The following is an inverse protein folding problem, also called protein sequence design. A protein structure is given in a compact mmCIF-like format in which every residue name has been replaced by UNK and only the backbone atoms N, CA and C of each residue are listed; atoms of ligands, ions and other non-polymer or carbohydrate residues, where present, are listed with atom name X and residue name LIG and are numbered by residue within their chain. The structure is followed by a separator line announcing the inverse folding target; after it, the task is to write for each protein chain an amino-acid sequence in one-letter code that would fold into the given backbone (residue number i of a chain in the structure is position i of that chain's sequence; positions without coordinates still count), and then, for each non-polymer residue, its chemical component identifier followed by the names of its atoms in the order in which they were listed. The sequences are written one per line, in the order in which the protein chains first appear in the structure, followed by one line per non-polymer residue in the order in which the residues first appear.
data_IF_564424857198
#
_entry.id   IF_564424857198
#
_cell.length_a   1.000
_cell.length_b   1.000
_cell.length_c   1.000
_cell.angle_alpha   90.00
_cell.angle_beta   90.00
_cell.angle_gamma   90.00
#
_symmetry.space_group_name_H-M   'P 1'
#
loop_
_entity.id
_entity.type
_entity.pdbx_description
1 polymer ?
#
# COMPACT_ATOMS: atom_id res chain seq x y z
N UNK A 1 -17.80 2.95 16.68
CA UNK A 1 -17.60 3.92 15.16
C UNK A 1 -15.97 3.51 15.61
N UNK A 2 -14.48 3.81 16.35
CA UNK A 2 -13.75 3.45 16.34
C UNK A 2 -13.70 1.77 16.91
N UNK A 3 -13.85 0.89 16.26
CA UNK A 3 -13.76 -0.93 15.97
C UNK A 3 -13.15 -1.40 15.40
N UNK A 4 -12.87 -1.00 13.90
CA UNK A 4 -12.52 -1.53 13.11
C UNK A 4 -11.43 -0.20 12.28
N UNK A 5 -9.85 -1.21 11.69
CA UNK A 5 -9.22 0.19 11.25
C UNK A 5 -9.85 0.26 9.85
N UNK A 6 -10.51 -0.02 8.99
CA UNK A 6 -10.79 -0.28 8.42
C UNK A 6 -12.22 1.33 8.22
N UNK A 7 -12.56 1.73 9.30
CA UNK A 7 -13.64 2.37 9.27
C UNK A 7 -12.82 4.20 9.91
N UNK A 8 -11.96 3.48 10.54
CA UNK A 8 -11.17 4.69 10.92
C UNK A 8 -9.98 5.49 10.08
N UNK A 9 -9.10 4.24 10.07
CA UNK A 9 -7.74 4.58 9.47
C UNK A 9 -7.59 5.74 8.15
N UNK A 10 -8.03 4.93 7.27
CA UNK A 10 -8.22 5.39 5.90
C UNK A 10 -9.02 7.11 5.70
N UNK A 11 -9.77 7.20 7.02
CA UNK A 11 -10.38 8.58 6.68
C UNK A 11 -9.85 9.18 7.49
N UNK A 12 -9.00 8.52 8.37
CA UNK A 12 -8.50 9.71 9.86
C UNK A 12 -7.36 10.02 8.68
N UNK A 13 -6.60 9.28 7.84
CA UNK A 13 -5.61 9.30 7.09
C UNK A 13 -5.85 10.81 6.39
N UNK A 14 -6.54 10.86 5.66
CA UNK A 14 -7.50 11.44 4.37
C UNK A 14 -7.61 13.14 5.10
N UNK A 15 -8.51 12.55 6.55
CA UNK A 15 -9.16 14.08 7.19
C UNK A 15 -7.64 15.31 8.12
N UNK A 16 -6.20 13.98 8.05
CA UNK A 16 -5.49 14.85 8.37
C UNK A 16 -4.47 16.13 7.20
N UNK A 17 -4.76 15.07 6.16
CA UNK A 17 -3.97 15.59 4.74
C UNK A 17 -4.82 16.97 4.58
N UNK A 18 -6.54 17.10 4.71
CA UNK A 18 -7.15 17.93 4.11
C UNK A 18 -7.43 19.15 5.55
N UNK A 19 -7.07 18.52 6.33
CA UNK A 19 -6.93 19.67 8.19
C UNK A 19 -6.36 21.01 8.09
N UNK A 20 -6.97 21.81 8.28
CA UNK A 20 -6.32 23.14 8.46
C UNK A 20 -5.57 23.24 9.46
N UNK A 21 -4.40 23.69 9.58
CA UNK A 21 -3.61 23.75 10.86
C UNK A 21 -4.30 24.86 11.97
N UNK A 22 -4.22 23.94 13.28
CA UNK A 22 -5.01 24.56 14.18
C UNK A 22 -6.35 24.23 14.65
N UNK A 23 -6.96 23.42 14.24
CA UNK A 23 -8.22 22.63 13.56
C UNK A 23 -8.30 21.88 15.26
N UNK A 24 -9.16 22.35 15.85
CA UNK A 24 -9.44 21.65 17.53
C UNK A 24 -10.29 20.68 16.95
N UNK A 25 -10.99 20.40 16.15
CA UNK A 25 -11.86 19.49 16.12
C UNK A 25 -11.60 18.24 15.10
N UNK A 26 -10.50 18.60 14.54
CA UNK A 26 -9.70 17.73 13.72
C UNK A 26 -8.56 16.67 14.92
N UNK A 27 -8.03 17.67 15.54
CA UNK A 27 -7.40 17.11 16.54
C UNK A 27 -7.58 16.49 17.55
N UNK A 28 -9.06 16.42 18.32
CA UNK A 28 -9.65 15.93 19.27
C UNK A 28 -10.31 14.34 18.24
N UNK A 29 -10.60 14.25 16.88
CA UNK A 29 -10.65 13.01 16.41
C UNK A 29 -9.16 12.36 16.03
N UNK A 30 -8.64 13.04 15.54
CA UNK A 30 -7.24 12.34 15.21
C UNK A 30 -6.66 11.60 17.28
N UNK A 31 -6.85 12.20 17.99
CA UNK A 31 -5.82 11.67 19.39
C UNK A 31 -6.85 10.40 19.90
N UNK A 32 -8.47 10.35 19.39
CA UNK A 32 -9.40 9.43 19.34
C UNK A 32 -8.84 7.93 18.78
N UNK A 33 -8.60 8.26 17.13
CA UNK A 33 -8.03 7.32 16.06
C UNK A 33 -6.87 6.88 16.72
N UNK A 34 -5.82 7.96 16.94
CA UNK A 34 -4.60 7.77 17.57
C UNK A 34 -4.54 6.75 18.50
N UNK A 35 -5.43 6.69 19.50
CA UNK A 35 -5.26 6.09 20.93
C UNK A 35 -6.29 4.70 20.72
N UNK A 36 -7.28 4.40 19.75
CA UNK A 36 -7.49 3.36 19.42
C UNK A 36 -6.52 2.68 18.97
N UNK A 37 -5.92 3.07 17.58
CA UNK A 37 -4.70 2.31 17.06
C UNK A 37 -3.64 1.79 17.58
N UNK A 38 -2.79 2.92 18.43
CA UNK A 38 -1.84 2.37 19.27
C UNK A 38 -2.02 1.51 20.48
N UNK A 39 -3.82 1.44 20.98
CA UNK A 39 -3.75 0.80 22.31
C UNK A 39 -5.17 0.39 22.73
N UNK A 40 -6.21 0.20 21.92
CA UNK A 40 -7.23 -0.61 21.57
C UNK A 40 -7.24 -1.61 21.00
N UNK A 41 -6.62 -1.27 19.50
CA UNK A 41 -7.04 -2.02 18.28
C UNK A 41 -6.40 -3.80 18.98
N UNK A 42 -7.21 -4.56 18.50
CA UNK A 42 -6.80 -5.80 18.53
C UNK A 42 -5.26 -6.24 18.14
N UNK A 43 -4.68 -7.03 18.74
CA UNK A 43 -3.50 -7.59 18.41
C UNK A 43 -3.31 -9.11 18.80
N UNK A 44 -2.06 -10.08 18.13
CA UNK A 44 -1.97 -11.17 18.31
C UNK A 44 -1.06 -10.79 19.50
N UNK A 45 -0.53 -12.40 20.08
CA UNK A 45 0.61 -12.36 21.21
C UNK A 45 1.38 -11.61 20.90
N UNK A 46 2.37 -11.52 19.83
CA UNK A 46 3.40 -11.15 19.68
C UNK A 46 3.28 -9.35 19.06
N UNK A 47 1.99 -9.07 18.90
CA UNK A 47 1.84 -7.62 19.09
C UNK A 47 1.57 -7.18 17.68
N UNK A 48 1.35 -7.89 16.71
CA UNK A 48 0.69 -7.64 15.35
C UNK A 48 -1.11 -7.68 15.45
N UNK A 49 -1.51 -6.27 14.35
CA UNK A 49 -3.14 -5.80 14.47
C UNK A 49 -3.50 -7.28 13.75
N UNK A 50 -4.62 -7.80 14.46
CA UNK A 50 -5.56 -8.33 13.92
C UNK A 50 -6.93 -7.95 13.83
N UNK A 51 -7.44 -8.74 13.24
CA UNK A 51 -8.99 -8.58 13.13
C UNK A 51 -9.77 -9.36 14.54
N UNK A 52 -11.38 -9.18 14.56
CA UNK A 52 -11.93 -9.71 15.52
C UNK A 52 -12.19 -10.83 15.47
N UNK A 53 -12.33 -11.43 13.87
CA UNK A 53 -12.49 -12.81 13.43
C UNK A 53 -11.55 -13.82 13.51
N UNK A 54 -10.21 -13.32 14.06
CA UNK A 54 -9.18 -13.87 14.24
C UNK A 54 -8.46 -14.18 13.11
N UNK A 55 -8.30 -12.89 12.14
CA UNK A 55 -7.45 -13.08 10.57
C UNK A 55 -7.01 -11.46 11.19
N UNK A 56 -5.73 -11.81 10.01
CA UNK A 56 -4.63 -10.82 9.61
C UNK A 56 -4.81 -10.30 8.16
N UNK A 57 -5.29 -9.46 7.77
CA UNK A 57 -4.98 -9.21 6.03
C UNK A 57 -3.77 -8.02 5.94
N UNK A 58 -3.33 -8.31 4.66
CA UNK A 58 -2.36 -7.53 4.07
C UNK A 58 -3.04 -6.01 4.03
N UNK A 59 -3.63 -5.57 4.07
CA UNK A 59 -5.20 -4.64 3.97
C UNK A 59 -4.79 -3.61 5.26
N UNK A 60 -4.59 -4.01 6.38
CA UNK A 60 -4.15 -3.86 7.82
C UNK A 60 -3.35 -2.63 7.46
N UNK A 61 -2.04 -2.92 6.86
CA UNK A 61 -1.15 -2.21 7.00
C UNK A 61 -1.88 -0.56 6.34
N UNK A 62 -2.08 -0.65 5.06
CA UNK A 62 -2.81 0.89 4.76
C UNK A 62 -3.69 1.20 5.64
N UNK A 63 -4.60 0.41 6.72
CA UNK A 63 -5.88 0.65 6.85
C UNK A 63 -5.31 1.49 8.86
N UNK A 64 -4.45 1.44 8.28
CA UNK A 64 -3.63 1.88 9.72
C UNK A 64 -2.39 2.84 9.75
N UNK A 65 -0.98 2.67 8.81
CA UNK A 65 0.28 2.51 8.41
C UNK A 65 0.53 4.20 8.28
N UNK A 66 -0.32 4.71 6.62
CA UNK A 66 -0.67 6.24 6.61
C UNK A 66 -1.36 7.09 7.85
N UNK A 67 -2.37 6.81 8.55
CA UNK A 67 -2.93 7.57 9.87
C UNK A 67 -1.89 7.57 10.52
N UNK A 68 -1.27 6.47 11.30
CA UNK A 68 0.12 6.53 11.98
C UNK A 68 1.23 7.49 11.77
N UNK A 69 1.90 7.51 10.47
CA UNK A 69 2.70 8.18 10.13
C UNK A 69 2.32 9.76 10.36
N UNK A 70 0.87 10.09 9.98
CA UNK A 70 0.42 11.56 9.83
C UNK A 70 0.01 11.94 11.28
N UNK A 71 0.07 11.33 12.30
CA UNK A 71 -0.23 11.58 13.33
C UNK A 71 0.59 11.80 14.03
N UNK A 72 1.50 10.82 14.12
CA UNK A 72 3.04 11.18 14.31
C UNK A 72 3.63 12.75 13.89
N UNK A 73 3.27 12.63 12.79
CA UNK A 73 3.85 14.18 12.52
C UNK A 73 2.57 15.44 13.10
N UNK A 74 1.88 15.29 13.35
CA UNK A 74 0.71 16.04 14.00
C UNK A 74 0.74 16.60 15.22
N UNK A 75 1.27 15.14 16.64
CA UNK A 75 1.39 14.94 17.66
C UNK A 75 3.47 15.49 17.95
N UNK A 76 4.61 15.06 17.02
CA UNK A 76 5.65 14.99 17.35
C UNK A 76 6.03 14.24 18.29
N UNK A 77 5.63 13.22 18.14
CA UNK A 77 5.58 11.55 18.70
C UNK A 77 6.23 10.65 17.76
N UNK A 78 7.45 10.01 17.95
CA UNK A 78 7.66 9.03 16.90
C UNK A 78 6.53 7.90 17.20
N UNK A 79 5.69 7.98 18.23
CA UNK A 79 5.24 6.59 18.35
C UNK A 79 4.08 5.95 17.67
N UNK A 80 3.93 6.84 16.75
CA UNK A 80 3.06 5.69 15.19
C UNK A 80 3.65 5.33 14.40
N UNK A 81 4.68 6.20 13.89
CA UNK A 81 5.80 5.75 12.94
C UNK A 81 6.28 4.35 13.84
N UNK A 82 6.78 4.37 15.03
CA UNK A 82 7.29 3.31 15.48
C UNK A 82 6.20 2.19 15.84
N UNK A 83 5.38 2.47 15.79
CA UNK A 83 3.84 1.30 15.17
C UNK A 83 3.62 1.20 14.04
N UNK A 84 3.65 2.17 12.81
CA UNK A 84 3.54 1.67 12.02
C UNK A 84 4.79 0.64 11.03
N UNK A 85 6.21 0.93 12.15
CA UNK A 85 7.15 0.46 11.62
C UNK A 85 7.64 -1.31 12.46
N UNK A 86 6.60 -1.15 13.18
CA UNK A 86 6.72 -2.94 13.57
C UNK A 86 5.62 -3.67 13.00
N UNK A 87 4.82 -2.70 12.77
CA UNK A 87 3.37 -3.10 12.03
C UNK A 87 3.78 -4.15 10.77
N UNK A 88 4.62 -3.27 10.31
CA UNK A 88 4.99 -4.00 8.75
C UNK A 88 6.02 -5.36 8.96
N UNK A 89 6.83 -4.79 9.62
CA UNK A 89 7.77 -6.23 9.39
C UNK A 89 7.09 -7.34 10.62
N UNK A 90 6.41 -6.88 11.65
CA UNK A 90 5.62 -8.56 11.94
C UNK A 90 3.96 -9.10 10.69
N UNK A 91 3.83 -7.94 9.79
CA UNK A 91 3.22 -8.78 8.50
C UNK A 91 3.98 -9.56 7.60
N UNK A 92 5.33 -8.33 7.66
CA UNK A 92 6.55 -9.67 6.60
C UNK A 92 6.11 -10.76 7.23
N UNK A 93 6.65 -10.97 8.73
CA UNK A 93 6.89 -12.34 8.81
C UNK A 93 5.87 -13.46 9.08
N UNK A 94 4.29 -12.74 9.01
CA UNK A 94 3.05 -13.24 8.91
C UNK A 94 2.65 -13.72 7.41
N UNK A 95 2.66 -12.96 6.57
CA UNK A 95 2.38 -13.15 4.89
C UNK A 95 2.75 -12.94 4.10
N UNK A 96 4.40 -12.83 4.38
CA UNK A 96 5.37 -12.63 3.21
C UNK A 96 5.56 -13.85 2.54
N UNK A 97 5.79 -14.14 1.38
CA UNK A 97 6.20 -15.15 0.92
C UNK A 97 8.02 -15.20 -0.31
N UNK A 98 8.42 -15.70 0.54
CA UNK A 98 9.86 -15.76 0.34
C UNK A 98 10.11 -16.24 -0.60
N UNK A 99 9.85 -16.96 -1.12
CA UNK A 99 9.69 -17.88 -2.55
C UNK A 99 9.22 -17.76 -3.74
N UNK A 100 8.38 -16.41 -3.41
CA UNK A 100 7.69 -15.58 -4.17
C UNK A 100 8.09 -13.87 -4.37
N UNK A 101 8.54 -13.75 -3.23
CA UNK A 101 9.07 -12.11 -2.71
C UNK A 101 7.79 -11.62 -2.90
N UNK A 102 6.63 -11.93 -2.52
CA UNK A 102 5.21 -11.58 -2.43
C UNK A 102 4.92 -11.31 -1.29
N UNK A 103 2.97 -10.53 -0.87
CA UNK A 103 2.70 -10.88 0.17
C UNK A 103 1.09 -12.43 -0.52
N UNK A 104 0.98 -13.50 0.63
CA UNK A 104 -0.31 -13.74 0.46
C UNK A 104 -1.28 -12.39 1.49
N UNK A 105 -2.51 -12.39 0.46
CA UNK A 105 -3.64 -11.48 1.36
C UNK A 105 -3.58 -11.74 2.38
N UNK A 106 -4.18 -12.99 3.46
CA UNK A 106 -4.49 -13.29 4.67
C UNK A 106 -3.97 -14.41 5.44
N UNK A 107 -4.15 -14.62 6.85
CA UNK A 107 -3.26 -15.15 7.71
C UNK A 107 -4.94 -15.36 8.51
N UNK A 108 -5.35 -17.05 9.22
CA UNK A 108 -6.48 -17.39 10.22
C UNK A 108 -5.54 -17.78 10.83
N UNK A 109 -5.54 -17.12 11.95
CA UNK A 109 -4.80 -17.37 13.77
C UNK A 109 -5.25 -18.24 14.61
N UNK A 110 -6.58 -19.08 13.81
CA UNK A 110 -7.39 -20.28 14.44
C UNK A 110 -6.29 -21.58 14.21
N UNK A 111 -5.95 -21.58 12.88
CA UNK A 111 -5.51 -22.16 12.56
C UNK A 111 -3.66 -22.05 11.59
N UNK A 112 -3.47 -20.99 12.43
CA UNK A 112 -1.96 -20.33 11.41
C UNK A 112 -1.16 -20.69 10.26
N UNK A 113 -2.48 -20.44 9.29
CA UNK A 113 -2.50 -21.18 8.12
C UNK A 113 -2.72 -19.66 7.29
N UNK A 114 -1.10 -19.07 6.44
CA UNK A 114 -2.26 -17.92 5.32
C UNK A 114 -2.44 -18.46 4.11
N UNK A 115 -3.28 -17.77 3.34
CA UNK A 115 -3.64 -18.05 2.37
C UNK A 115 -3.02 -18.42 0.61
N UNK A 116 -1.80 -18.07 1.07
CA UNK A 116 -0.80 -17.88 0.38
C UNK A 116 -1.36 -17.85 -1.12
N UNK A 117 -2.95 -16.74 -1.22
CA UNK A 117 -2.81 -16.01 -2.39
C UNK A 117 -2.30 -14.46 -2.53
N UNK A 118 -2.04 -13.81 -3.63
CA UNK A 118 -1.45 -13.00 -3.73
C UNK A 118 -2.28 -12.15 -4.64
N UNK A 119 -3.78 -11.25 -3.76
CA UNK A 119 -4.57 -10.88 -3.98
C UNK A 119 -3.71 -9.35 -4.49
N UNK A 120 -3.63 -8.54 -5.51
CA UNK A 120 -3.20 -7.76 -6.10
C UNK A 120 -2.86 -6.47 -5.33
N UNK A 121 -4.60 -6.00 -4.73
CA UNK A 121 -4.73 -4.45 -4.35
C UNK A 121 -4.32 -4.88 -2.58
N UNK A 122 -4.17 -5.87 -2.03
CA UNK A 122 -3.88 -5.96 -0.79
C UNK A 122 -2.59 -6.23 -0.60
N UNK A 123 -1.33 -6.52 -1.94
CA UNK A 123 0.19 -6.54 -2.41
C UNK A 123 0.30 -5.00 -2.38
N UNK A 124 -0.38 -4.07 -2.93
CA UNK A 124 -0.27 -2.64 -3.09
C UNK A 124 -0.35 -2.08 -2.02
N UNK A 125 -1.35 -2.46 -1.56
CA UNK A 125 -1.70 -1.62 0.12
C UNK A 125 -0.03 -1.87 0.72
N UNK A 126 0.29 -3.04 0.79
CA UNK A 126 1.69 -2.81 1.47
C UNK A 126 2.87 -2.28 0.93
N UNK A 127 2.91 -2.21 0.09
CA UNK A 127 3.98 -1.70 -0.47
C UNK A 127 3.63 0.03 -0.55
N UNK A 128 2.71 0.49 -0.74
CA UNK A 128 2.39 1.84 -0.59
C UNK A 128 2.79 1.93 0.95
N UNK A 129 2.12 1.71 1.70
CA UNK A 129 2.37 1.96 2.94
C UNK A 129 4.18 1.68 3.75
N UNK A 130 4.46 1.05 3.32
CA UNK A 130 6.13 0.86 3.27
C UNK A 130 6.62 2.47 2.78
N UNK A 131 6.25 2.89 1.30
CA UNK A 131 6.51 3.97 0.86
C UNK A 131 6.40 5.07 1.73
N UNK A 132 5.03 5.24 2.02
CA UNK A 132 4.72 6.42 3.02
C UNK A 132 6.01 6.62 4.27
N UNK A 133 5.71 5.60 5.18
CA UNK A 133 6.35 5.30 6.01
C UNK A 133 8.16 6.04 5.92
N UNK A 134 8.30 5.01 4.86
CA UNK A 134 10.08 5.19 4.30
C UNK A 134 10.49 7.14 3.84
N UNK A 135 8.87 7.90 3.60
CA UNK A 135 9.48 9.06 3.45
C UNK A 135 9.64 10.13 4.34
N UNK A 136 8.72 9.76 5.97
CA UNK A 136 8.78 10.08 7.17
C UNK A 136 10.09 9.80 7.85
N UNK A 137 10.16 8.22 8.48
CA UNK A 137 11.17 7.81 8.95
C UNK A 137 12.34 8.33 9.28
N UNK A 138 12.69 8.88 9.86
CA UNK A 138 14.38 9.34 10.27
C UNK A 138 15.16 8.30 9.34
N UNK A 139 16.23 8.99 8.14
CA UNK A 139 17.19 8.04 7.83
C UNK A 139 17.88 7.61 9.07
N UNK A 140 18.35 7.73 10.38
CA UNK A 140 18.92 7.13 11.68
C UNK A 140 18.10 5.80 12.81
N UNK A 141 16.79 6.05 11.57
CA UNK A 141 16.25 4.82 12.59
C UNK A 141 16.54 3.61 12.48
N UNK A 142 16.14 3.04 13.51
CA UNK A 142 16.57 1.44 13.96
C UNK A 142 16.67 0.59 12.73
N UNK A 143 15.02 0.66 12.88
CA UNK A 143 14.31 -0.06 11.45
C UNK A 143 14.11 0.03 10.78
N UNK A 144 15.26 1.05 9.79
CA UNK A 144 14.99 1.59 8.95
C UNK A 144 15.87 0.83 7.68
N UNK A 145 16.60 0.27 8.20
CA UNK A 145 17.51 -1.16 6.96
C UNK A 145 16.63 -2.29 6.66
N UNK A 146 16.06 -2.50 7.53
CA UNK A 146 14.97 -3.56 7.43
C UNK A 146 13.52 -3.53 6.83
N UNK A 147 13.07 -2.17 7.00
CA UNK A 147 11.87 -1.76 6.11
C UNK A 147 12.77 -1.45 4.66
N UNK A 148 13.63 -0.98 4.19
CA UNK A 148 14.26 -0.71 3.45
C UNK A 148 14.61 -2.39 2.62
N UNK A 149 15.47 -3.09 2.84
CA UNK A 149 15.43 -4.53 2.52
C UNK A 149 14.12 -5.13 1.91
N UNK A 150 13.29 -5.14 3.03
CA UNK A 150 11.65 -5.56 2.46
C UNK A 150 11.04 -4.74 1.22
N UNK A 151 11.27 -3.55 1.34
CA UNK A 151 10.54 -2.67 0.04
C UNK A 151 11.25 -3.55 -1.27
N UNK A 152 12.40 -3.47 -0.91
CA UNK A 152 12.95 -4.24 -2.53
C UNK A 152 13.12 -5.28 -2.82
N UNK A 153 12.69 -6.43 -1.51
CA UNK A 153 12.53 -7.88 -1.75
C UNK A 153 11.18 -7.90 -2.33
N UNK A 154 9.81 -6.93 -2.31
CA UNK A 154 8.44 -7.17 -2.58
C UNK A 154 9.25 -6.34 -3.80
N UNK A 155 8.95 -5.09 -4.27
CA UNK A 155 9.89 -4.62 -5.28
C UNK A 155 9.93 -5.83 -6.44
N UNK A 156 11.42 -6.62 -6.38
CA UNK A 156 11.65 -7.57 -7.08
C UNK A 156 10.80 -8.49 -7.38
N UNK A 157 9.92 -8.91 -6.40
CA UNK A 157 8.96 -9.36 -6.48
C UNK A 157 7.84 -9.01 -7.58
N UNK A 158 7.23 -8.15 -7.35
CA UNK A 158 6.03 -7.33 -8.48
C UNK A 158 6.43 -6.98 -9.42
N UNK A 159 8.07 -6.57 -9.55
CA UNK A 159 8.53 -6.13 -11.20
C UNK A 159 8.59 -7.79 -12.13
N UNK A 160 8.96 -8.77 -11.10
CA UNK A 160 8.84 -10.12 -11.81
C UNK A 160 7.39 -10.45 -12.81
N UNK A 161 5.93 -9.93 -11.64
CA UNK A 161 4.89 -9.83 -12.30
C UNK A 161 4.15 -8.97 -13.06
N UNK A 162 5.02 -8.34 -13.47
CA UNK A 162 4.20 -7.16 -14.52
C UNK A 162 3.62 -7.95 -15.80
N UNK A 163 2.60 -7.88 -16.37
CA UNK A 163 2.46 -8.08 -17.23
C UNK A 163 3.01 -7.79 -18.93
N UNK A 164 2.81 -7.73 -20.11
CA UNK A 164 3.21 -7.07 -20.97
C UNK A 164 2.51 -5.70 -21.52
N UNK A 165 1.29 -5.53 -20.92
CA UNK A 165 0.26 -4.52 -20.62
C UNK A 165 1.25 -2.95 -20.14
N UNK A 166 1.76 -3.71 -18.76
CA UNK A 166 2.62 -2.93 -18.33
C UNK A 166 1.55 -2.91 -16.81
N UNK A 167 0.82 -3.69 -16.75
CA UNK A 167 -0.19 -3.73 -15.76
C UNK A 167 -0.27 -4.71 -14.52
N UNK A 168 -0.69 -5.19 -13.87
CA UNK A 168 -0.44 -6.61 -13.12
C UNK A 168 -1.95 -7.20 -13.10
N UNK A 169 -1.94 -8.37 -12.95
CA UNK A 169 -3.16 -9.10 -12.66
C UNK A 169 -3.56 -8.87 -11.35
N UNK A 170 -5.02 -9.35 -11.37
CA UNK A 170 -6.02 -9.20 -9.86
C UNK A 170 -5.51 -10.09 -9.18
N UNK A 171 -4.85 -11.34 -9.46
CA UNK A 171 -4.38 -12.19 -8.62
C UNK A 171 -2.73 -12.08 -9.38
N UNK A 172 -1.78 -11.38 -8.45
CA UNK A 172 -0.43 -10.83 -9.44
C UNK A 172 0.28 -12.46 -9.68
N UNK A 173 0.28 -13.63 -9.62
CA UNK A 173 0.59 -14.90 -10.00
C UNK A 173 -0.36 -16.00 -10.54
N UNK A 174 -1.17 -15.57 -11.14
CA UNK A 174 -2.37 -15.92 -12.09
C UNK A 174 -2.67 -15.06 -13.56
N UNK A 175 -2.18 -14.92 -14.80
CA UNK A 175 -2.19 -14.38 -15.49
C UNK A 175 -3.68 -14.85 -16.29
N UNK A 176 -4.13 -15.10 -15.96
CA UNK A 176 -5.67 -15.92 -16.42
C UNK A 176 -6.66 -14.49 -15.97
N UNK A 177 -6.57 -13.75 -14.87
CA UNK A 177 -7.17 -13.14 -14.28
C UNK A 177 -7.33 -11.68 -14.96
N UNK A 178 -7.96 -10.84 -14.82
CA UNK A 178 -7.99 -9.55 -15.18
C UNK A 178 -6.92 -8.94 -14.93
N UNK A 179 -6.49 -7.89 -15.78
CA UNK A 179 -5.44 -6.17 -14.84
C UNK A 179 -6.28 -5.72 -14.41
N UNK A 180 -5.59 -5.15 -12.86
CA UNK A 180 -5.99 -4.85 -11.76
C UNK A 180 -5.22 -3.30 -11.80
N UNK A 181 -6.28 -2.17 -11.86
CA UNK A 181 -5.51 -1.16 -11.89
C UNK A 181 -5.26 -0.29 -10.36
N UNK A 182 -6.30 -0.05 -9.65
CA UNK A 182 -6.06 0.01 -8.42
C UNK A 182 -4.11 -0.04 -7.49
N UNK A 183 -4.02 -1.76 -7.96
CA UNK A 183 -2.69 -1.82 -7.40
C UNK A 183 -1.66 -1.40 -8.40
N UNK A 184 -1.55 -1.39 -9.74
CA UNK A 184 -1.01 -1.33 -10.67
C UNK A 184 -0.78 0.41 -10.05
N UNK A 185 -1.68 1.29 -9.84
CA UNK A 185 -0.98 2.57 -9.25
C UNK A 185 -0.47 2.64 -8.03
N UNK A 186 -0.57 1.87 -7.25
CA UNK A 186 -0.07 1.91 -6.11
C UNK A 186 1.40 1.29 -6.27
N UNK A 187 1.83 0.34 -7.12
CA UNK A 187 3.16 0.02 -7.88
C UNK A 187 3.80 1.22 -7.88
N UNK A 188 3.06 2.23 -9.01
CA UNK A 188 3.33 2.87 -9.50
C UNK A 188 4.22 4.30 -8.79
N UNK A 189 3.44 4.28 -7.48
CA UNK A 189 3.54 5.27 -6.32
C UNK A 189 4.71 4.82 -5.71
N UNK A 190 4.70 3.78 -5.47
CA UNK A 190 6.11 3.08 -5.00
C UNK A 190 7.07 3.20 -5.35
N UNK A 191 7.20 2.43 -6.37
CA UNK A 191 8.40 2.45 -7.32
C UNK A 191 9.12 4.20 -7.78
N UNK A 192 8.06 4.73 -7.97
CA UNK A 192 8.45 6.07 -8.49
C UNK A 192 8.98 7.27 -6.93
N UNK A 193 8.46 6.60 -5.89
CA UNK A 193 9.32 7.13 -4.35
C UNK A 193 10.79 6.36 -4.27
N UNK A 194 10.29 5.65 -4.53
CA UNK A 194 11.97 4.74 -4.62
C UNK A 194 12.85 5.21 -5.03
N UNK A 195 12.71 5.29 -6.54
CA UNK A 195 13.82 6.17 -7.61
C UNK A 195 14.22 7.51 -7.19
N UNK A 196 13.52 8.35 -6.78
CA UNK A 196 12.98 9.61 -6.23
C UNK A 196 14.02 9.89 -4.79
N UNK A 197 14.24 9.03 -3.93
CA UNK A 197 14.84 9.13 -2.42
C UNK A 197 15.82 7.96 -2.66
N UNK A 198 16.47 7.31 -3.76
CA UNK A 198 17.29 6.52 -3.39
C UNK A 198 17.56 5.31 -3.06
N UNK A 199 16.39 4.45 -2.44
CA UNK A 199 15.84 3.29 -1.97
C UNK A 199 16.29 2.00 -2.97
N UNK A 200 16.90 2.11 -4.41
CA UNK A 200 16.98 0.97 -5.18
C UNK A 200 18.82 1.03 -5.39
N UNK A 201 19.06 -0.54 -5.48
CA UNK A 201 20.67 -0.58 -5.43
C UNK A 201 20.95 -0.09 -7.32
N UNK A 202 21.70 0.51 -7.50
CA UNK A 202 22.03 1.11 -8.12
C UNK A 202 21.54 0.05 -10.06
N UNK A 203 22.36 -1.36 -9.94
CA UNK A 203 22.01 -2.32 -10.64
C UNK A 203 20.84 -2.32 -11.22
N UNK A 204 19.69 -2.07 -10.36
CA UNK A 204 18.38 -1.77 -10.74
C UNK A 204 17.56 -1.30 -11.31
N UNK A 205 18.03 0.20 -11.51
CA UNK A 205 17.43 1.66 -11.32
C UNK A 205 16.70 1.68 -12.75
N UNK A 206 17.36 1.18 -13.43
CA UNK A 206 16.80 1.09 -15.07
C UNK A 206 16.01 -0.12 -15.44
N UNK A 207 15.79 -0.73 -14.74
CA UNK A 207 14.75 -2.19 -15.05
C UNK A 207 13.31 -1.24 -13.80
N UNK A 208 13.63 -0.67 -12.97
CA UNK A 208 12.30 -0.04 -12.41
C UNK A 208 11.41 1.24 -12.72
N UNK A 209 12.46 1.67 -13.33
CA UNK A 209 12.03 2.95 -14.34
C UNK A 209 11.30 3.11 -15.11
N UNK A 210 11.84 1.54 -16.20
CA UNK A 210 10.98 0.77 -16.98
C UNK A 210 9.85 0.29 -16.87
N UNK A 211 9.92 0.23 -15.87
CA UNK A 211 8.46 -0.75 -14.98
C UNK A 211 7.44 0.51 -14.79
N UNK A 212 8.01 1.66 -14.23
CA UNK A 212 7.06 2.54 -13.95
C UNK A 212 6.50 3.26 -14.88
N UNK A 213 7.48 3.43 -16.55
CA UNK A 213 7.00 4.25 -17.58
C UNK A 213 6.03 3.00 -18.38
N UNK A 214 6.23 1.65 -18.29
CA UNK A 214 5.36 0.75 -18.98
C UNK A 214 3.94 0.51 -17.97
N UNK A 215 4.11 0.79 -16.69
CA UNK A 215 2.63 0.78 -15.94
C UNK A 215 1.80 1.81 -16.00
N UNK A 216 3.05 3.19 -16.16
CA UNK A 216 2.02 4.25 -16.77
C UNK A 216 1.40 4.49 -17.92
N UNK A 217 1.83 4.23 -18.76
CA UNK A 217 1.74 4.15 -20.32
C UNK A 217 0.55 3.01 -20.41
N UNK A 218 0.41 1.83 -19.78
CA UNK A 218 -0.46 0.59 -20.17
C UNK A 218 -1.67 1.00 -18.91
N UNK A 219 -1.59 2.04 -18.05
CA UNK A 219 -2.93 2.57 -17.30
C UNK A 219 -3.75 3.71 -18.37
N UNK A 220 -2.67 4.29 -18.99
CA UNK A 220 -2.95 5.88 -19.83
C UNK A 220 -3.62 4.82 -20.62
N UNK A 221 -3.65 4.00 -21.34
CA UNK A 221 -4.07 3.19 -22.46
C UNK A 221 -5.29 2.25 -22.47
N UNK A 222 -5.26 1.22 -21.49
CA UNK A 222 -6.25 0.70 -21.27
C UNK A 222 -7.10 0.64 -20.16
N UNK A 223 -6.91 1.19 -18.88
CA UNK A 223 -7.59 1.43 -18.06
C UNK A 223 -8.52 2.69 -17.81
N UNK A 224 -8.01 3.88 -18.70
CA UNK A 224 -8.31 5.69 -18.39
C UNK A 224 -9.00 5.54 -19.91
N UNK A 225 -10.81 5.61 -20.09
CA UNK A 225 -11.11 6.29 -21.29
C UNK A 225 -10.92 7.89 -21.83
N UNK A 226 -11.41 8.29 -22.65
CA UNK A 226 -10.73 9.96 -23.20
C UNK A 226 -12.28 10.54 -22.17
N UNK A 227 -12.97 10.14 -21.61
CA UNK A 227 -14.01 10.65 -20.88
C UNK A 227 -13.12 10.58 -19.56
N UNK A 228 -12.02 10.28 -19.26
CA UNK A 228 -11.78 9.80 -17.92
C UNK A 228 -12.21 8.84 -17.09
N UNK A 229 -13.04 8.49 -17.73
CA UNK A 229 -13.24 7.30 -16.66
C UNK A 229 -12.36 5.80 -16.07
N UNK A 230 -12.40 5.49 -15.18
CA UNK A 230 -11.60 4.03 -14.89
C UNK A 230 -11.97 3.18 -15.16
N UNK A 231 -11.36 1.79 -15.49
CA UNK A 231 -11.61 0.64 -15.75
C UNK A 231 -10.65 -0.32 -14.62
N UNK A 232 -11.14 -1.29 -14.46
CA UNK A 232 -10.37 -2.23 -13.97
C UNK A 232 -10.03 -2.40 -12.37
N UNK A 233 -10.67 -1.88 -11.57
CA UNK A 233 -10.50 -1.86 -10.29
C UNK A 233 -11.05 -3.00 -9.48
N UNK A 234 -10.87 -3.90 -9.13
CA UNK A 234 -11.41 -4.60 -7.95
C UNK A 234 -11.84 -3.98 -6.88
N UNK A 235 -13.46 -4.41 -7.30
CA UNK A 235 -14.43 -4.25 -5.89
C UNK A 235 -13.78 -4.63 -4.32
N UNK A 236 -14.48 -4.55 -3.17
CA UNK A 236 -13.85 -5.04 -2.53
C UNK A 236 -14.04 -6.38 -2.12
N UNK A 237 -13.34 -6.85 -1.33
CA UNK A 237 -12.84 -8.29 -1.00
C UNK A 237 -13.21 -8.58 0.18
N UNK A 238 -13.85 -9.68 0.52
CA UNK A 238 -13.56 -10.37 1.79
C UNK A 238 -12.18 -11.40 1.23
N UNK A 239 -12.17 -12.26 2.00
CA UNK A 239 -11.25 -13.67 2.41
C UNK A 239 -11.68 -14.68 1.72
N UNK A 240 -11.20 -15.66 1.37
CA UNK A 240 -11.25 -16.76 1.04
C UNK A 240 -9.76 -18.11 1.25
N UNK A 241 -9.93 -18.87 1.01
CA UNK A 241 -8.28 -20.20 1.24
C UNK A 241 -8.44 -20.69 -0.35
N UNK A 242 -9.71 -20.53 -1.24
CA UNK A 242 -10.05 -20.54 -2.85
C UNK A 242 -9.84 -19.48 -3.40
N UNK A 243 -8.44 -20.19 -4.53
CA UNK A 243 -8.44 -19.08 -5.73
C UNK A 243 -9.47 -19.00 -6.25
N UNK A 244 -10.81 -20.17 -6.65
CA UNK A 244 -11.98 -19.30 -7.42
C UNK A 244 -12.74 -18.64 -6.73
N UNK A 245 -12.84 -18.23 -5.43
CA UNK A 245 -13.17 -17.24 -5.25
C UNK A 245 -12.59 -16.18 -5.50
N UNK A 246 -11.80 -15.71 -5.40
CA UNK A 246 -10.69 -14.78 -6.20
C UNK A 246 -10.56 -13.90 -7.31
N UNK A 247 -11.00 -15.28 -8.47
CA UNK A 247 -11.23 -14.86 -10.05
C UNK A 247 -13.00 -14.49 -10.03
N UNK A 248 -14.05 -14.90 -8.70
CA UNK A 248 -15.61 -14.48 -9.20
C UNK A 248 -15.36 -12.50 -8.70
N UNK A 249 -14.38 -12.19 -7.91
CA UNK A 249 -14.36 -10.96 -7.65
C UNK A 249 -14.27 -10.12 -9.10
N UNK A 250 -15.29 -9.68 -9.46
CA UNK A 250 -15.43 -8.69 -10.36
C UNK A 250 -14.70 -7.28 -10.25
N UNK A 251 -14.40 -6.31 -11.23
CA UNK A 251 -14.15 -5.10 -10.95
C UNK A 251 -15.20 -3.86 -11.41
N UNK A 252 -15.01 -3.42 -10.72
CA UNK A 252 -16.32 -2.19 -10.95
C UNK A 252 -15.64 -0.61 -11.81
N UNK A 253 -16.47 0.27 -11.93
CA UNK A 253 -16.47 1.09 -13.40
C UNK A 253 -16.53 2.60 -12.35
N UNK A 254 -15.30 3.54 -12.21
CA UNK A 254 -15.38 4.96 -11.86
C UNK A 254 -15.17 4.16 -10.19
N UNK A 255 -14.86 2.81 -9.47
CA UNK A 255 -14.84 2.17 -8.07
C UNK A 255 -13.58 3.15 -7.50
N UNK A 256 -13.70 3.78 -6.32
CA UNK A 256 -13.33 4.41 -5.00
C UNK A 256 -12.10 4.23 -5.34
N UNK A 257 -11.98 2.80 -4.68
CA UNK A 257 -10.69 2.48 -4.24
C UNK A 257 -9.41 2.65 -5.46
N UNK A 258 -9.66 2.73 -6.78
CA UNK A 258 -9.13 2.93 -7.40
C UNK A 258 -8.91 4.92 -8.15
N UNK A 259 -9.55 5.66 -7.94
CA UNK A 259 -9.64 7.18 -8.32
C UNK A 259 -8.66 7.71 -7.83
N UNK A 260 -8.41 8.29 -6.60
CA UNK A 260 -7.47 8.51 -5.72
C UNK A 260 -6.24 8.42 -5.93
N UNK A 261 -5.85 6.47 -6.01
CA UNK A 261 -4.64 6.30 -6.28
C UNK A 261 -4.21 6.23 -7.32
N UNK A 262 -5.02 6.23 -8.35
CA UNK A 262 -4.22 6.67 -9.77
C UNK A 262 -4.48 7.85 -10.25
N UNK A 263 -4.70 9.11 -9.15
CA UNK A 263 -4.58 10.67 -9.39
C UNK A 263 -3.15 10.72 -9.00
N UNK A 264 -2.88 9.97 -8.19
CA UNK A 264 -1.51 10.11 -7.06
C UNK A 264 -0.77 9.27 -7.61
N UNK A 265 -0.98 8.41 -8.31
CA UNK A 265 0.11 7.66 -9.44
C UNK A 265 0.65 8.60 -10.67
N UNK A 266 0.04 9.58 -10.89
CA UNK A 266 0.35 10.54 -11.89
C UNK A 266 0.74 11.55 -11.57
N UNK A 267 0.62 12.26 -10.42
CA UNK A 267 1.47 13.00 -9.28
C UNK A 267 2.93 12.59 -9.17
N UNK A 268 3.30 11.42 -8.56
CA UNK A 268 4.09 10.88 -8.72
C UNK A 268 5.15 10.38 -9.78
N UNK A 269 4.67 10.25 -10.86
CA UNK A 269 5.28 9.94 -12.04
C UNK A 269 5.69 11.24 -13.00
N UNK A 270 4.73 12.39 -12.68
CA UNK A 270 5.25 13.32 -12.97
C UNK A 270 6.59 14.09 -12.02
N UNK A 271 6.18 13.90 -10.50
CA UNK A 271 7.30 14.19 -10.29
C UNK A 271 9.12 13.58 -10.56
N UNK A 272 8.54 12.07 -10.89
CA UNK A 272 9.97 11.54 -11.68
C UNK A 272 9.92 11.98 -12.87
N UNK A 273 9.90 11.98 -13.38
CA UNK A 273 9.83 12.39 -15.22
C UNK A 273 10.63 13.94 -14.75
N UNK A 274 9.98 15.20 -14.47
CA UNK A 274 9.94 16.46 -14.13
C UNK A 274 11.54 17.06 -13.78
N UNK A 275 11.92 16.24 -12.84
CA UNK A 275 13.15 16.02 -12.19
C UNK A 275 14.47 15.77 -13.44
N UNK A 276 14.16 14.67 -14.08
CA UNK A 276 14.89 14.29 -14.94
C UNK A 276 14.93 15.45 -16.23
N UNK A 277 14.18 16.22 -16.22
CA UNK A 277 14.01 17.32 -17.69
C UNK A 277 14.50 18.62 -16.74
N UNK A 278 14.90 18.96 -15.88
CA UNK A 278 15.57 19.80 -15.37
C UNK A 278 14.61 21.24 -15.67
N UNK A 279 13.20 21.25 -15.18
CA UNK A 279 12.17 21.87 -15.29
C UNK A 279 12.26 22.49 -14.19
N UNK A 280 12.28 23.79 -13.58
CA UNK A 280 12.23 24.17 -11.92
C UNK A 280 11.26 24.23 -11.59
N UNK A 281 10.72 24.64 -9.93
CA UNK A 281 9.86 24.14 -9.01
C UNK A 281 8.87 25.23 -9.91
N UNK A 282 8.10 25.13 -9.81
CA UNK A 282 6.60 26.00 -9.64
C UNK A 282 6.32 26.51 -8.10
#
# INVERSE_FOLDING_TARGET
WLDALDDCGSFGSMMLECAKPGDAAVRKLADAIGEYMLHEQPRTSEGAYCRRDDTIWADDMYMSGPFLCRYSELTGSMEGMNACANQLLQYKDLLFMPDKQIMSHMRCLRNGKSNRIPWSRGNGWVLFTLSELLQKLPVGHEKRPALLLFFRELSAGYMKLQDASGLWHQILDEPGTYLESSATAMFICAFSRGLRNGWYDVAVLDEVRSAVERAWKGLCEQAIDRDGNLYGVCRGSGFSFSRAYYRTLMWNFNDTHGIGIVMLAGVEYLKLTTKAYGVVSL
#
